data_IF_348878936928
#
_entry.id   IF_348878936928
#
_cell.length_a   1.000
_cell.length_b   1.000
_cell.length_c   1.000
_cell.angle_alpha   90.00
_cell.angle_beta   90.00
_cell.angle_gamma   90.00
#
_symmetry.space_group_name_H-M   'P 1'
#
loop_
_entity.id
_entity.type
_entity.pdbx_description
1 polymer ?
#
# COMPACT_ATOMS: atom_id res chain seq x y z
N UNK A 1 -53.62 -40.64 -9.33
CA UNK A 1 -55.35 -41.82 -8.90
C UNK A 1 -56.26 -40.64 -8.04
N UNK A 2 -56.94 -40.39 -8.51
CA UNK A 2 -58.46 -40.53 -7.98
C UNK A 2 -58.55 -39.23 -6.83
N UNK A 3 -59.35 -37.90 -7.07
CA UNK A 3 -60.48 -37.90 -7.54
C UNK A 3 -61.19 -37.41 -6.06
N UNK A 4 -62.04 -36.23 -5.61
CA UNK A 4 -63.03 -35.53 -6.34
C UNK A 4 -64.12 -35.38 -4.96
N UNK A 5 -64.50 -34.47 -5.23
CA UNK A 5 -65.75 -34.09 -4.77
C UNK A 5 -66.07 -33.25 -3.25
N UNK A 6 -67.15 -32.35 -3.20
CA UNK A 6 -68.33 -31.53 -3.74
C UNK A 6 -69.20 -30.33 -3.11
N UNK A 7 -69.77 -29.60 -3.62
CA UNK A 7 -70.81 -28.75 -3.34
C UNK A 7 -71.80 -29.67 -2.87
N UNK A 8 -73.05 -28.94 -2.27
CA UNK A 8 -73.67 -27.43 -2.45
C UNK A 8 -73.93 -27.42 -0.41
N UNK A 9 -74.76 -26.19 -0.46
CA UNK A 9 -75.86 -25.17 -0.88
C UNK A 9 -76.65 -24.63 0.08
N UNK A 10 -77.41 -23.95 -0.35
CA UNK A 10 -78.69 -23.13 0.03
C UNK A 10 -78.30 -21.98 1.10
N UNK A 11 -78.11 -20.96 1.09
CA UNK A 11 -80.16 -19.88 0.26
C UNK A 11 -80.34 -19.68 2.02
N UNK A 12 -81.13 -18.46 2.61
CA UNK A 12 -82.39 -18.37 3.38
C UNK A 12 -82.20 -16.55 3.61
N UNK A 13 -83.16 -15.91 3.38
CA UNK A 13 -83.42 -14.83 2.99
C UNK A 13 -83.60 -14.33 4.25
N UNK A 14 -83.73 -12.50 4.12
CA UNK A 14 -84.72 -11.36 4.81
C UNK A 14 -84.84 -11.23 6.18
N UNK A 15 -84.29 -9.90 6.31
CA UNK A 15 -84.96 -8.90 6.80
C UNK A 15 -84.69 -7.20 7.38
N UNK A 16 -85.25 -6.37 6.98
CA UNK A 16 -84.92 -5.13 7.00
C UNK A 16 -84.73 -4.73 8.30
N UNK A 17 -83.89 -3.75 8.87
CA UNK A 17 -84.02 -2.79 9.86
C UNK A 17 -82.86 -1.54 9.35
N UNK A 18 -83.83 -0.65 9.30
CA UNK A 18 -83.78 0.95 8.83
C UNK A 18 -82.69 1.65 10.59
N UNK A 19 -81.74 1.73 10.52
CA UNK A 19 -80.96 2.26 11.74
C UNK A 19 -80.19 3.91 10.98
N UNK A 20 -80.83 4.81 10.90
CA UNK A 20 -80.18 6.07 10.66
C UNK A 20 -78.78 6.19 11.37
N UNK A 21 -77.72 5.67 11.17
CA UNK A 21 -76.52 6.09 12.05
C UNK A 21 -75.43 7.38 10.84
N UNK A 22 -75.71 8.50 11.67
CA UNK A 22 -74.96 9.78 10.99
C UNK A 22 -73.74 9.45 10.02
N UNK A 23 -73.54 9.76 9.38
CA UNK A 23 -71.89 10.04 8.02
C UNK A 23 -71.40 10.94 8.88
N UNK A 24 -70.71 10.98 9.83
CA UNK A 24 -68.89 11.72 10.16
C UNK A 24 -68.30 11.55 9.38
N UNK A 25 -68.83 12.72 8.01
CA UNK A 25 -67.60 13.08 7.18
C UNK A 25 -66.19 13.35 7.88
N UNK A 26 -65.18 12.90 7.44
CA UNK A 26 -63.81 13.00 7.91
C UNK A 26 -63.54 14.43 7.03
N UNK A 27 -63.55 15.73 7.98
CA UNK A 27 -63.15 16.99 7.10
C UNK A 27 -61.38 16.71 6.62
N UNK A 28 -61.40 16.39 5.17
CA UNK A 28 -59.92 16.83 4.97
C UNK A 28 -59.50 18.01 4.95
N UNK A 29 -58.20 18.00 6.19
CA UNK A 29 -57.62 19.44 6.41
C UNK A 29 -57.11 19.74 4.96
N UNK A 30 -58.02 20.92 4.53
CA UNK A 30 -57.79 21.64 3.14
C UNK A 30 -55.80 21.76 3.70
N UNK A 31 -55.37 21.84 2.27
CA UNK A 31 -53.63 22.32 2.35
C UNK A 31 -53.86 23.99 2.29
N UNK A 32 -53.41 24.29 3.51
CA UNK A 32 -53.24 25.65 3.35
C UNK A 32 -51.90 26.25 2.27
N UNK A 33 -51.98 27.06 1.56
CA UNK A 33 -51.28 27.74 0.62
C UNK A 33 -50.23 28.14 1.26
N UNK A 34 -50.26 28.86 1.96
CA UNK A 34 -49.10 29.54 2.61
C UNK A 34 -47.65 28.18 3.18
N UNK A 35 -48.07 27.01 2.75
CA UNK A 35 -46.73 25.87 2.93
C UNK A 35 -46.87 24.97 1.44
N UNK A 36 -46.79 26.02 0.36
CA UNK A 36 -46.65 25.29 -0.79
C UNK A 36 -47.31 23.72 -1.18
N UNK A 37 -48.63 23.49 -0.68
CA UNK A 37 -49.38 22.32 -0.50
C UNK A 37 -48.81 21.08 0.51
N UNK A 38 -47.71 21.63 1.65
CA UNK A 38 -47.56 20.64 3.04
C UNK A 38 -48.96 20.48 3.88
N UNK A 39 -48.76 19.97 4.74
CA UNK A 39 -49.50 20.33 6.06
C UNK A 39 -48.77 21.04 6.38
N UNK A 40 -49.86 21.81 7.43
CA UNK A 40 -49.25 22.78 9.22
C UNK A 40 -49.55 22.09 9.61
N UNK A 41 -48.05 22.21 10.58
CA UNK A 41 -47.96 21.20 11.95
C UNK A 41 -48.97 21.97 13.16
N UNK A 42 -48.78 23.45 12.97
CA UNK A 42 -49.19 24.11 14.06
C UNK A 42 -49.10 25.62 13.46
N UNK A 43 -49.73 26.55 14.65
CA UNK A 43 -49.57 28.01 13.91
C UNK A 43 -49.10 28.84 15.50
N UNK A 44 -48.13 29.42 15.24
CA UNK A 44 -47.07 30.26 16.24
C UNK A 44 -47.98 31.55 15.73
N UNK A 45 -47.81 32.41 17.72
CA UNK A 45 -47.82 33.69 17.35
C UNK A 45 -46.65 34.56 16.75
N UNK A 46 -46.95 35.93 16.09
CA UNK A 46 -46.38 36.50 15.07
C UNK A 46 -45.81 37.38 16.07
N UNK A 47 -45.90 37.59 17.46
CA UNK A 47 -45.26 38.22 18.16
C UNK A 47 -44.32 37.31 19.19
N UNK A 48 -43.71 36.53 18.60
CA UNK A 48 -42.58 35.61 19.17
C UNK A 48 -42.80 34.90 20.43
N UNK A 49 -44.46 35.31 20.95
CA UNK A 49 -44.29 34.67 22.61
C UNK A 49 -44.90 33.11 22.29
N UNK A 50 -44.41 32.37 23.03
CA UNK A 50 -44.65 30.69 23.11
C UNK A 50 -46.06 30.16 23.06
N UNK A 51 -47.03 30.93 22.74
CA UNK A 51 -48.59 30.39 22.49
C UNK A 51 -48.62 29.72 21.16
N UNK A 52 -48.87 28.76 20.70
CA UNK A 52 -49.19 27.81 19.55
C UNK A 52 -50.66 27.39 19.30
N UNK A 53 -51.34 27.39 17.56
CA UNK A 53 -52.80 26.21 18.04
C UNK A 53 -52.24 25.98 17.00
N UNK A 54 -52.92 24.41 17.03
CA UNK A 54 -53.62 23.71 16.28
C UNK A 54 -54.31 24.15 15.07
N UNK A 55 -55.38 25.37 14.94
CA UNK A 55 -55.76 25.78 14.31
C UNK A 55 -55.38 27.02 13.79
N UNK A 56 -55.68 27.78 12.49
CA UNK A 56 -55.53 29.46 12.30
C UNK A 56 -56.20 30.26 13.20
N UNK A 57 -55.74 31.24 14.13
CA UNK A 57 -56.00 32.13 14.97
C UNK A 57 -55.35 33.30 14.98
N UNK A 58 -56.58 34.39 15.78
CA UNK A 58 -55.37 35.81 15.72
C UNK A 58 -55.34 36.13 17.02
N UNK A 59 -54.04 36.97 17.03
CA UNK A 59 -53.68 37.44 18.41
C UNK A 59 -54.88 38.14 19.22
N UNK A 60 -54.65 39.05 20.07
CA UNK A 60 -55.41 40.06 20.74
C UNK A 60 -55.49 41.47 20.01
N UNK A 61 -54.06 41.40 19.16
CA UNK A 61 -54.03 42.59 18.14
C UNK A 61 -54.42 42.33 16.93
N UNK A 62 -55.42 41.20 16.75
CA UNK A 62 -56.07 40.92 15.32
C UNK A 62 -54.95 40.34 14.14
N UNK A 63 -53.98 40.11 14.56
CA UNK A 63 -53.04 39.36 13.52
C UNK A 63 -52.73 38.27 12.94
N UNK A 64 -52.86 37.77 11.88
CA UNK A 64 -52.76 36.10 11.98
C UNK A 64 -51.74 35.06 12.72
N UNK A 65 -51.46 34.25 12.93
CA UNK A 65 -50.55 33.26 13.27
C UNK A 65 -50.16 32.67 12.41
N UNK A 66 -48.71 32.61 12.24
CA UNK A 66 -47.88 32.41 11.33
C UNK A 66 -48.24 30.62 10.97
N UNK A 67 -48.33 30.33 9.95
CA UNK A 67 -48.59 28.56 9.89
C UNK A 67 -46.74 28.39 9.99
N UNK A 68 -46.67 27.06 10.24
CA UNK A 68 -45.19 26.10 10.76
C UNK A 68 -45.22 24.80 10.11
N UNK A 69 -45.22 24.67 8.89
CA UNK A 69 -45.36 24.01 7.81
C UNK A 69 -44.55 22.20 8.17
N UNK A 70 -45.29 20.93 8.43
CA UNK A 70 -44.14 19.87 8.31
C UNK A 70 -43.57 20.65 6.73
N UNK A 71 -42.29 19.98 7.25
CA UNK A 71 -41.11 20.16 6.29
C UNK A 71 -41.38 18.63 5.76
N UNK A 72 -41.65 18.40 4.37
CA UNK A 72 -41.57 17.49 3.86
C UNK A 72 -40.08 16.68 3.67
N UNK A 73 -39.28 16.70 4.61
CA UNK A 73 -37.76 16.30 5.09
C UNK A 73 -38.48 15.36 5.18
N UNK A 74 -38.43 14.13 4.03
CA UNK A 74 -38.43 12.41 4.27
C UNK A 74 -37.56 12.06 5.29
N UNK A 75 -37.47 11.59 6.53
CA UNK A 75 -37.54 9.92 6.56
C UNK A 75 -36.04 9.91 7.00
N UNK A 76 -34.82 10.62 7.43
CA UNK A 76 -33.95 10.63 7.90
C UNK A 76 -33.08 11.47 9.28
N UNK A 77 -33.53 10.72 10.49
CA UNK A 77 -33.50 11.28 11.43
C UNK A 77 -31.78 12.20 11.62
N UNK A 78 -31.29 12.74 10.86
CA UNK A 78 -29.74 13.27 11.27
C UNK A 78 -29.59 13.55 9.44
N UNK A 79 -30.33 14.21 8.49
CA UNK A 79 -30.13 14.97 7.21
C UNK A 79 -30.22 16.54 7.97
N UNK A 80 -28.62 17.30 7.39
CA UNK A 80 -28.44 18.73 7.96
C UNK A 80 -28.95 19.69 6.64
N UNK A 81 -29.40 20.82 6.90
CA UNK A 81 -29.79 21.19 5.91
C UNK A 81 -29.11 22.64 6.48
N UNK A 82 -27.94 23.21 5.70
CA UNK A 82 -27.26 24.44 5.79
C UNK A 82 -27.19 25.61 5.21
N UNK A 83 -27.50 27.00 4.91
CA UNK A 83 -27.74 27.90 4.17
C UNK A 83 -26.17 27.86 3.77
N UNK A 84 -26.10 28.60 2.48
CA UNK A 84 -25.30 28.32 1.02
C UNK A 84 -24.27 29.39 1.92
N UNK A 85 -24.52 30.68 2.36
CA UNK A 85 -23.98 31.74 3.06
C UNK A 85 -22.93 30.84 4.22
N UNK A 86 -23.72 29.87 4.95
CA UNK A 86 -23.19 29.28 5.93
C UNK A 86 -21.91 28.34 5.61
N UNK A 87 -22.36 27.33 4.64
CA UNK A 87 -21.44 26.43 3.41
C UNK A 87 -20.20 27.11 3.16
N UNK A 88 -20.21 28.09 2.67
CA UNK A 88 -19.00 29.17 1.85
C UNK A 88 -18.15 29.84 3.12
N UNK A 89 -18.68 30.43 4.40
CA UNK A 89 -18.15 30.86 5.88
C UNK A 89 -17.36 29.22 6.24
N UNK A 90 -18.31 28.11 6.47
CA UNK A 90 -17.41 27.10 7.49
C UNK A 90 -16.29 26.54 6.38
N UNK A 91 -16.18 26.60 4.84
CA UNK A 91 -15.27 26.51 4.01
C UNK A 91 -15.44 24.87 3.25
N UNK A 92 -16.56 24.27 3.60
CA UNK A 92 -17.74 23.14 2.72
C UNK A 92 -16.44 22.50 1.62
N UNK A 93 -15.98 21.43 1.80
CA UNK A 93 -15.57 21.01 0.28
C UNK A 93 -16.16 19.54 0.20
N UNK A 94 -16.50 19.11 -0.61
CA UNK A 94 -16.70 17.76 -1.41
C UNK A 94 -15.88 17.53 -2.51
N UNK A 95 -15.93 16.15 -2.57
CA UNK A 95 -14.87 15.43 -3.77
C UNK A 95 -15.87 14.31 -4.24
N UNK A 96 -16.07 13.76 -5.43
CA UNK A 96 -17.07 13.02 -5.79
C UNK A 96 -15.91 12.11 -5.91
N UNK A 97 -16.99 10.30 -5.53
CA UNK A 97 -16.95 9.37 -5.40
C UNK A 97 -16.32 8.66 -6.56
N UNK A 98 -15.42 7.98 -6.52
CA UNK A 98 -14.56 7.71 -7.57
C UNK A 98 -14.14 6.05 -7.67
N UNK A 99 -14.40 4.98 -8.71
CA UNK A 99 -13.26 4.24 -8.56
C UNK A 99 -12.34 4.40 -8.98
N UNK A 100 -11.55 3.55 -8.40
CA UNK A 100 -9.54 4.15 -8.19
C UNK A 100 -9.28 2.67 -8.01
N UNK A 101 -7.95 2.48 -8.83
CA UNK A 101 -6.91 1.21 -8.38
C UNK A 101 -6.19 2.40 -7.18
N UNK A 102 -6.23 1.36 -5.99
CA UNK A 102 -5.18 1.41 -4.60
C UNK A 102 -4.78 0.47 -4.60
N UNK A 103 -3.40 1.49 -4.16
CA UNK A 103 -2.22 0.24 -3.40
C UNK A 103 -1.54 0.68 -1.79
N UNK A 104 -1.74 -0.58 -1.45
CA UNK A 104 -1.39 -0.39 -0.14
C UNK A 104 0.01 -0.47 0.10
N UNK A 105 0.14 0.27 1.18
CA UNK A 105 1.68 0.57 1.21
C UNK A 105 2.15 -0.52 2.21
N UNK A 106 3.01 -1.52 2.42
CA UNK A 106 4.07 -2.61 3.46
C UNK A 106 4.93 -1.60 3.54
N UNK A 107 5.56 -1.32 4.64
CA UNK A 107 6.57 -0.40 5.43
C UNK A 107 7.63 -1.85 6.00
N UNK A 108 8.17 -1.92 5.61
CA UNK A 108 9.56 -3.02 6.51
C UNK A 108 10.62 -2.43 6.48
N UNK A 109 11.58 -2.83 7.74
CA UNK A 109 13.27 -2.70 7.98
C UNK A 109 14.02 -3.32 6.93
N UNK A 110 15.09 -3.36 6.35
CA UNK A 110 15.62 -3.61 5.41
C UNK A 110 17.71 -3.17 6.22
N UNK A 111 18.44 -4.38 5.55
CA UNK A 111 19.86 -4.06 5.79
C UNK A 111 20.37 -4.67 3.77
N UNK A 112 21.01 -3.99 3.85
CA UNK A 112 22.15 -4.05 2.23
C UNK A 112 22.74 -5.08 2.46
N UNK A 113 22.55 -6.20 1.23
CA UNK A 113 23.67 -6.68 1.23
C UNK A 113 24.32 -7.03 -0.46
N UNK A 114 25.58 -7.85 -0.38
CA UNK A 114 25.95 -7.80 -1.45
C UNK A 114 25.24 -8.67 -2.08
N UNK A 115 24.89 -9.01 -3.80
CA UNK A 115 24.55 -9.42 -4.55
C UNK A 115 25.50 -11.04 -4.31
N UNK A 116 25.03 -11.96 -4.20
CA UNK A 116 25.84 -13.74 -4.05
C UNK A 116 26.19 -13.71 -4.94
N UNK A 117 25.50 -13.76 -6.53
CA UNK A 117 25.16 -14.46 -7.68
C UNK A 117 26.73 -13.61 -8.29
N UNK A 118 27.03 -12.70 -7.90
CA UNK A 118 28.12 -11.38 -8.65
C UNK A 118 29.25 -11.51 -7.64
N UNK A 119 29.42 -12.22 -6.81
CA UNK A 119 31.09 -12.52 -5.93
C UNK A 119 31.67 -13.85 -6.98
N UNK A 120 33.28 -13.38 -6.83
CA UNK A 120 33.72 -14.06 -7.44
C UNK A 120 34.58 -14.20 -5.95
N UNK A 121 35.25 -15.29 -6.32
CA UNK A 121 36.81 -16.31 -5.12
C UNK A 121 37.69 -16.45 -6.22
N UNK A 122 39.10 -15.63 -5.90
CA UNK A 122 40.04 -16.00 -6.39
C UNK A 122 41.26 -16.60 -5.35
N UNK A 123 40.66 -18.00 -5.66
CA UNK A 123 41.12 -19.44 -5.00
C UNK A 123 42.46 -20.16 -6.70
N UNK A 124 43.56 -20.09 -6.46
CA UNK A 124 44.69 -20.87 -6.95
C UNK A 124 44.09 -22.13 -6.81
N UNK A 125 44.45 -22.61 -8.00
CA UNK A 125 44.57 -24.67 -7.64
C UNK A 125 45.53 -25.51 -7.81
N UNK A 126 46.63 -24.53 -7.23
CA UNK A 126 48.31 -25.00 -7.41
C UNK A 126 48.17 -23.86 -5.90
N UNK A 127 49.62 -24.53 -5.64
CA UNK A 127 50.55 -24.19 -4.40
C UNK A 127 51.63 -23.30 -4.57
N UNK A 128 51.57 -22.34 -4.21
CA UNK A 128 52.66 -21.45 -4.39
C UNK A 128 53.23 -20.45 -3.00
N UNK A 129 54.26 -19.56 -3.88
CA UNK A 129 54.07 -18.23 -3.04
C UNK A 129 53.94 -17.16 -3.48
N UNK A 130 53.32 -15.98 -2.66
CA UNK A 130 53.30 -14.51 -3.18
C UNK A 130 54.56 -14.11 -3.41
N UNK A 131 55.04 -13.51 -4.65
CA UNK A 131 56.37 -12.53 -5.00
C UNK A 131 55.69 -11.36 -4.39
N UNK A 132 54.49 -10.79 -5.24
CA UNK A 132 54.08 -9.74 -5.08
C UNK A 132 52.81 -9.14 -5.46
N UNK A 133 51.91 -8.16 -4.80
CA UNK A 133 51.30 -7.83 -4.40
C UNK A 133 50.69 -7.23 -5.55
N UNK A 134 49.92 -6.57 -5.90
CA UNK A 134 49.50 -5.29 -6.82
C UNK A 134 48.66 -4.73 -6.97
N UNK A 135 47.42 -5.61 -6.26
CA UNK A 135 46.22 -4.92 -5.83
C UNK A 135 46.50 -5.46 -3.88
N UNK A 136 46.46 -4.22 -3.24
CA UNK A 136 47.27 -4.32 -2.27
C UNK A 136 46.18 -4.07 -1.06
N UNK A 137 44.76 -3.66 -1.07
CA UNK A 137 43.99 -3.13 -0.38
C UNK A 137 42.42 -3.62 -0.48
N UNK A 138 41.74 -3.75 0.80
CA UNK A 138 40.27 -3.92 0.62
C UNK A 138 39.76 -2.60 0.53
N UNK A 139 38.79 -2.46 -0.48
CA UNK A 139 38.13 -1.33 -1.34
C UNK A 139 38.75 -1.02 -2.73
N UNK A 140 39.85 -1.68 -3.20
CA UNK A 140 40.38 -1.11 -4.26
C UNK A 140 39.43 -1.78 -5.48
N UNK A 141 39.24 -0.97 -6.76
CA UNK A 141 38.42 -1.28 -7.94
C UNK A 141 39.19 -1.94 -8.79
N UNK A 142 38.71 -3.49 -9.39
CA UNK A 142 39.59 -4.03 -10.46
C UNK A 142 39.14 -4.44 -11.25
N UNK A 143 39.56 -4.82 -12.85
CA UNK A 143 38.67 -4.96 -13.57
C UNK A 143 39.55 -6.30 -14.17
N UNK A 144 38.13 -6.64 -15.12
CA UNK A 144 38.15 -8.19 -15.37
C UNK A 144 39.90 -8.47 -16.36
N UNK A 145 41.02 -8.93 -15.83
CA UNK A 145 42.06 -9.32 -16.48
C UNK A 145 43.13 -8.57 -15.92
N UNK A 146 42.53 -7.53 -14.92
CA UNK A 146 43.95 -6.26 -14.46
C UNK A 146 44.72 -7.79 -13.58
N UNK A 147 46.18 -7.68 -13.68
CA UNK A 147 47.06 -8.17 -12.67
C UNK A 147 46.84 -7.67 -10.60
N UNK A 148 46.41 -8.94 -10.58
CA UNK A 148 46.42 -8.76 -8.79
C UNK A 148 47.37 -8.98 -7.80
N UNK A 149 47.87 -10.25 -8.36
CA UNK A 149 49.27 -10.50 -7.57
C UNK A 149 50.01 -11.63 -8.43
N UNK A 150 51.55 -11.57 -8.44
CA UNK A 150 52.42 -12.49 -8.94
C UNK A 150 52.99 -13.55 -7.91
N UNK A 151 53.20 -15.26 -8.86
CA UNK A 151 53.39 -16.20 -7.94
C UNK A 151 54.83 -16.96 -8.20
N UNK A 152 54.81 -17.22 -7.43
CA UNK A 152 56.13 -17.93 -7.62
C UNK A 152 55.28 -20.01 -6.91
N UNK A 153 55.52 -20.46 -8.51
CA UNK A 153 54.88 -22.34 -8.14
C UNK A 153 55.64 -22.70 -8.69
N UNK A 154 56.67 -23.97 -7.95
CA UNK A 154 57.27 -25.33 -8.03
C UNK A 154 57.00 -26.16 -9.07
N UNK A 155 55.27 -26.52 -8.93
CA UNK A 155 54.43 -26.90 -9.81
C UNK A 155 54.14 -26.49 -10.92
N UNK A 156 54.21 -25.53 -11.32
CA UNK A 156 53.70 -24.69 -12.22
C UNK A 156 55.07 -24.60 -13.68
N UNK A 157 56.09 -24.46 -12.64
CA UNK A 157 57.36 -24.55 -13.64
C UNK A 157 57.36 -26.22 -14.19
N UNK A 158 57.47 -26.85 -13.49
CA UNK A 158 57.31 -28.47 -14.13
C UNK A 158 56.52 -28.22 -15.18
N UNK A 159 54.76 -28.01 -14.90
CA UNK A 159 54.27 -28.20 -16.09
C UNK A 159 54.37 -27.32 -17.27
N UNK A 160 55.02 -26.39 -17.07
CA UNK A 160 55.56 -25.13 -17.89
C UNK A 160 56.78 -26.03 -18.73
N UNK A 161 57.90 -26.82 -18.29
CA UNK A 161 58.76 -27.67 -18.55
C UNK A 161 58.14 -28.87 -19.43
N UNK A 162 57.22 -29.38 -19.01
CA UNK A 162 56.53 -30.70 -19.52
C UNK A 162 55.44 -30.06 -20.74
N UNK A 163 55.17 -28.97 -20.86
CA UNK A 163 54.35 -28.39 -21.89
C UNK A 163 55.13 -28.06 -23.10
N UNK A 164 56.50 -27.54 -22.63
CA UNK A 164 57.45 -27.53 -23.90
C UNK A 164 58.43 -28.80 -24.24
N UNK A 165 58.36 -29.75 -23.71
CA UNK A 165 59.02 -30.92 -24.14
C UNK A 165 58.18 -31.95 -24.51
N UNK A 166 56.47 -32.06 -24.48
CA UNK A 166 55.67 -32.44 -25.02
C UNK A 166 55.43 -32.25 -26.61
N UNK A 167 55.88 -31.02 -27.22
CA UNK A 167 55.84 -30.49 -28.53
C UNK A 167 54.28 -29.81 -28.23
N UNK A 168 54.12 -28.84 -27.34
CA UNK A 168 52.60 -28.49 -26.79
C UNK A 168 51.33 -29.18 -27.21
N UNK A 169 51.29 -30.51 -27.17
CA UNK A 169 50.41 -31.92 -27.12
C UNK A 169 49.22 -31.12 -26.37
N UNK A 170 47.42 -30.88 -26.69
CA UNK A 170 46.54 -31.12 -26.35
C UNK A 170 46.45 -31.05 -24.56
N UNK A 171 46.59 -32.47 -24.32
CA UNK A 171 46.88 -32.76 -22.83
C UNK A 171 47.75 -32.39 -21.82
N UNK A 172 49.02 -31.50 -22.42
CA UNK A 172 49.74 -30.54 -21.57
C UNK A 172 49.00 -29.62 -21.42
N UNK A 173 48.61 -28.74 -22.49
CA UNK A 173 47.91 -27.87 -22.38
C UNK A 173 46.49 -27.88 -21.58
N UNK A 174 45.48 -28.73 -21.68
CA UNK A 174 44.43 -28.85 -20.73
C UNK A 174 44.75 -28.95 -19.34
N UNK A 175 46.03 -29.53 -18.73
CA UNK A 175 46.57 -29.71 -17.41
C UNK A 175 46.76 -28.73 -16.66
N UNK A 176 47.50 -27.70 -17.66
CA UNK A 176 47.66 -26.29 -17.28
C UNK A 176 46.43 -25.40 -17.18
N UNK A 177 45.55 -25.43 -18.02
CA UNK A 177 43.96 -25.28 -18.13
C UNK A 177 43.83 -25.68 -16.67
N UNK A 178 43.56 -26.62 -15.99
CA UNK A 178 42.87 -27.25 -15.12
C UNK A 178 42.93 -26.70 -13.80
N UNK A 179 44.54 -25.93 -13.86
CA UNK A 179 44.97 -25.67 -12.91
C UNK A 179 44.67 -24.27 -12.97
N UNK A 180 44.16 -23.60 -14.03
CA UNK A 180 43.82 -22.19 -13.93
C UNK A 180 44.96 -21.58 -14.16
N UNK A 181 46.19 -21.65 -14.60
CA UNK A 181 46.96 -21.18 -16.03
C UNK A 181 46.45 -19.97 -16.80
N UNK A 182 46.70 -19.22 -16.49
CA UNK A 182 46.46 -17.86 -16.80
C UNK A 182 46.44 -17.89 -18.76
N UNK A 183 45.65 -17.54 -19.14
CA UNK A 183 45.47 -17.18 -21.09
C UNK A 183 46.40 -16.51 -21.15
N UNK A 184 46.92 -15.60 -21.08
CA UNK A 184 47.66 -14.23 -20.51
C UNK A 184 49.34 -14.91 -20.73
N UNK A 185 49.60 -15.42 -19.62
CA UNK A 185 50.39 -16.38 -19.69
C UNK A 185 50.81 -17.81 -20.61
N UNK A 186 49.85 -18.27 -21.23
CA UNK A 186 50.01 -19.15 -21.95
C UNK A 186 50.03 -18.51 -23.71
N UNK A 187 49.99 -17.61 -23.84
CA UNK A 187 50.20 -16.48 -25.05
C UNK A 187 51.76 -16.72 -24.55
N UNK A 188 52.39 -16.31 -24.01
CA UNK A 188 54.10 -16.13 -23.61
C UNK A 188 54.58 -17.19 -23.79
N UNK A 189 54.00 -18.43 -22.73
CA UNK A 189 54.34 -19.70 -23.49
C UNK A 189 54.44 -20.55 -24.47
N UNK A 190 53.58 -20.13 -25.43
CA UNK A 190 53.68 -20.46 -27.20
C UNK A 190 54.76 -19.58 -27.61
N UNK A 191 55.12 -18.53 -27.39
CA UNK A 191 56.31 -18.22 -27.91
C UNK A 191 57.56 -18.32 -27.36
N UNK A 192 57.77 -18.92 -26.41
CA UNK A 192 59.20 -20.17 -25.47
C UNK A 192 59.52 -19.36 -24.86
N UNK A 193 58.52 -18.12 -23.91
CA UNK A 193 58.84 -17.64 -22.60
C UNK A 193 58.52 -18.82 -21.69
N UNK A 194 59.72 -18.77 -20.94
CA UNK A 194 58.80 -19.26 -19.68
C UNK A 194 59.40 -18.34 -17.88
N UNK A 195 58.11 -17.98 -17.70
CA UNK A 195 58.10 -16.68 -16.62
C UNK A 195 58.35 -17.66 -15.47
N UNK A 196 59.13 -17.79 -14.55
CA UNK A 196 59.29 -18.27 -13.01
C UNK A 196 58.38 -17.89 -12.01
N UNK A 197 57.72 -16.45 -12.58
CA UNK A 197 56.76 -16.00 -11.87
C UNK A 197 55.60 -15.69 -12.66
N UNK A 198 54.48 -15.96 -12.02
CA UNK A 198 52.96 -16.20 -13.40
C UNK A 198 52.35 -15.10 -12.52
N UNK A 199 51.58 -14.25 -13.15
CA UNK A 199 50.85 -13.14 -13.00
C UNK A 199 49.10 -13.50 -12.61
N UNK A 200 48.53 -13.56 -11.60
CA UNK A 200 47.36 -13.85 -11.42
C UNK A 200 46.49 -12.73 -11.64
N UNK A 201 45.65 -12.84 -13.15
CA UNK A 201 44.55 -11.59 -13.13
C UNK A 201 42.99 -11.42 -12.35
N UNK A 202 42.72 -10.63 -12.18
CA UNK A 202 41.61 -10.62 -11.50
C UNK A 202 40.02 -11.46 -12.95
N UNK A 203 39.53 -12.37 -12.57
CA UNK A 203 38.21 -12.72 -13.70
C UNK A 203 37.05 -12.02 -13.81
N UNK A 204 37.39 -11.14 -13.13
CA UNK A 204 35.50 -9.92 -12.68
C UNK A 204 36.02 -8.95 -12.93
N UNK A 205 35.09 -7.99 -12.98
CA UNK A 205 35.85 -6.46 -12.56
C UNK A 205 34.26 -6.20 -11.11
N UNK A 206 35.29 -5.70 -10.47
CA UNK A 206 34.47 -5.41 -9.05
C UNK A 206 35.22 -4.70 -8.30
N UNK A 207 34.79 -4.99 -6.72
CA UNK A 207 35.43 -3.78 -6.08
C UNK A 207 36.13 -5.40 -4.92
N UNK A 208 37.08 -5.12 -4.16
CA UNK A 208 38.16 -5.72 -3.49
C UNK A 208 37.23 -5.79 -2.02
N UNK A 209 36.70 -7.12 -0.98
CA UNK A 209 35.69 -7.09 -0.32
C UNK A 209 36.97 -7.45 0.84
N UNK A 210 37.55 -8.45 0.33
CA UNK A 210 38.06 -9.32 0.98
C UNK A 210 39.73 -9.61 0.72
N UNK A 211 40.79 -9.32 1.50
CA UNK A 211 42.15 -10.33 1.06
C UNK A 211 42.80 -10.67 2.07
N UNK A 212 42.91 -11.81 1.70
CA UNK A 212 44.15 -12.68 2.68
C UNK A 212 45.31 -12.91 1.95
N UNK A 213 45.21 -12.43 0.77
CA UNK A 213 46.87 -12.41 0.09
C UNK A 213 47.99 -11.24 0.92
N UNK A 214 48.83 -12.23 1.43
CA UNK A 214 50.01 -11.13 2.17
C UNK A 214 51.26 -11.24 1.10
N UNK A 215 52.02 -10.68 0.40
CA UNK A 215 53.46 -10.52 0.21
C UNK A 215 54.40 -12.08 1.04
N UNK A 216 54.77 -12.35 0.05
CA UNK A 216 55.68 -13.69 0.85
C UNK A 216 55.04 -14.82 1.38
N UNK A 217 54.03 -14.69 1.30
CA UNK A 217 53.51 -15.86 2.06
C UNK A 217 52.91 -17.26 1.45
N UNK A 218 53.18 -18.25 1.68
CA UNK A 218 52.80 -19.22 1.10
C UNK A 218 51.24 -19.67 1.06
N UNK A 219 50.71 -20.18 -0.06
CA UNK A 219 49.60 -20.50 -0.23
C UNK A 219 49.05 -22.13 -0.14
N UNK A 220 47.99 -22.40 -0.43
CA UNK A 220 47.31 -23.91 -0.69
C UNK A 220 47.06 -23.61 -1.54
N UNK A 221 46.42 -24.72 -2.90
CA UNK A 221 45.35 -25.41 -3.60
C UNK A 221 44.14 -24.97 -3.05
N UNK A 222 43.32 -24.25 -3.60
CA UNK A 222 41.74 -23.99 -2.98
C UNK A 222 42.18 -22.52 -1.88
N UNK A 223 43.24 -21.87 -1.54
CA UNK A 223 42.64 -20.78 -0.20
C UNK A 223 42.49 -20.04 -1.04
N UNK A 224 41.29 -19.37 -0.64
CA UNK A 224 40.37 -17.71 -0.79
C UNK A 224 41.57 -16.80 -0.90
N UNK A 225 41.81 -16.08 -1.80
CA UNK A 225 43.00 -14.95 -1.72
C UNK A 225 42.15 -13.67 -1.53
N UNK A 226 41.57 -13.49 -2.79
CA UNK A 226 40.72 -12.26 -2.78
C UNK A 226 39.31 -12.64 -3.18
N UNK A 227 38.63 -11.77 -2.41
CA UNK A 227 37.20 -11.66 -2.47
C UNK A 227 36.23 -10.48 -3.50
N UNK A 228 35.90 -10.88 -4.67
CA UNK A 228 35.83 -9.94 -5.11
C UNK A 228 34.55 -9.59 -5.76
N UNK A 229 33.66 -8.70 -6.03
CA UNK A 229 31.73 -8.18 -5.86
C UNK A 229 31.82 -6.87 -6.76
N UNK A 230 30.93 -7.03 -7.76
CA UNK A 230 30.49 -6.38 -8.52
C UNK A 230 29.15 -5.89 -7.52
N UNK A 231 29.29 -4.23 -7.04
CA UNK A 231 28.95 -3.26 -6.47
C UNK A 231 27.51 -2.81 -7.34
N UNK A 232 27.29 -2.90 -8.01
CA UNK A 232 26.56 -2.21 -9.51
C UNK A 232 25.14 -1.88 -9.11
N UNK A 233 24.86 -3.86 -8.29
CA UNK A 233 23.40 -3.54 -7.81
C UNK A 233 23.96 -4.32 -6.62
N UNK A 234 22.81 -4.21 -6.03
CA UNK A 234 22.45 -4.17 -4.40
C UNK A 234 21.49 -5.22 -4.10
N UNK A 235 21.34 -6.10 -3.07
CA UNK A 235 20.43 -6.79 -2.50
C UNK A 235 20.21 -5.88 -1.03
N UNK A 236 18.59 -5.44 -1.15
CA UNK A 236 18.25 -5.36 -0.53
C UNK A 236 17.03 -6.12 0.52
N UNK A 237 17.49 -6.70 2.20
CA UNK A 237 16.86 -7.74 2.41
C UNK A 237 16.04 -7.13 3.73
N UNK A 238 14.44 -7.22 3.17
CA UNK A 238 14.06 -6.56 3.93
C UNK A 238 12.93 -7.56 4.67
N UNK A 239 12.45 -7.00 5.50
CA UNK A 239 11.90 -7.93 6.64
C UNK A 239 10.23 -7.77 7.17
N UNK A 240 9.27 -7.89 6.61
CA UNK A 240 7.71 -8.23 6.27
C UNK A 240 7.35 -8.49 7.66
N UNK A 241 6.36 -8.26 8.50
CA UNK A 241 5.67 -9.12 9.22
C UNK A 241 5.13 -10.39 8.62
N UNK A 242 4.76 -11.36 9.06
CA UNK A 242 3.53 -12.33 9.01
C UNK A 242 2.05 -11.80 8.48
N UNK A 243 1.71 -10.65 9.40
CA UNK A 243 0.31 -10.34 8.95
C UNK A 243 0.11 -9.41 7.62
N UNK A 244 1.00 -9.29 6.90
CA UNK A 244 1.15 -8.21 5.94
C UNK A 244 1.74 -8.95 4.80
N UNK A 245 2.18 -10.45 4.61
CA UNK A 245 3.01 -10.82 3.63
C UNK A 245 1.76 -11.50 2.47
N UNK A 246 1.11 -11.54 3.05
CA UNK A 246 0.03 -12.02 1.92
C UNK A 246 -0.52 -10.76 1.57
N UNK A 247 0.16 -9.75 1.53
CA UNK A 247 -0.26 -9.12 0.68
C UNK A 247 0.96 -8.04 -0.22
N UNK A 248 2.31 -9.30 -0.44
CA UNK A 248 3.36 -8.77 -1.35
C UNK A 248 3.70 -9.90 -2.11
N UNK A 249 3.90 -9.60 -3.15
CA UNK A 249 4.06 -10.49 -4.16
C UNK A 249 5.28 -10.07 -4.70
N UNK A 250 6.30 -11.39 -6.10
CA UNK A 250 7.21 -10.94 -6.16
C UNK A 250 6.68 -10.09 -7.79
N UNK A 251 7.21 -8.99 -7.91
CA UNK A 251 7.79 -7.99 -8.96
C UNK A 251 6.82 -6.82 -8.70
N UNK A 252 6.62 -6.67 -7.27
CA UNK A 252 6.01 -5.32 -6.65
C UNK A 252 7.26 -4.24 -6.49
N UNK A 253 6.78 -3.19 -6.86
CA UNK A 253 7.77 -2.19 -6.52
C UNK A 253 8.06 -1.61 -5.02
N UNK A 254 9.54 -1.38 -5.00
CA UNK A 254 9.97 -1.14 -4.16
C UNK A 254 10.86 0.16 -3.97
N UNK A 255 10.16 0.81 -2.61
CA UNK A 255 11.08 2.40 -2.84
C UNK A 255 11.99 2.34 -1.35
N UNK A 256 13.53 2.19 -1.98
CA UNK A 256 13.92 2.41 -0.51
C UNK A 256 14.94 4.01 -0.20
N UNK A 257 14.98 3.83 0.88
CA UNK A 257 15.35 4.97 2.07
C UNK A 257 16.34 4.54 2.98
N UNK A 258 17.66 4.63 2.85
CA UNK A 258 18.65 4.59 3.38
C UNK A 258 19.10 5.71 4.49
N UNK A 259 19.39 5.88 5.36
CA UNK A 259 19.73 6.64 7.07
C UNK A 259 21.04 7.53 6.25
N UNK A 260 21.99 6.90 5.42
CA UNK A 260 22.96 7.61 4.90
C UNK A 260 22.72 8.78 4.06
N UNK A 261 20.96 9.04 3.33
CA UNK A 261 20.53 9.76 2.29
C UNK A 261 19.41 9.95 2.89
N UNK A 262 18.60 10.54 3.50
CA UNK A 262 17.60 9.98 3.87
C UNK A 262 16.17 11.25 3.13
N UNK A 263 17.11 12.22 2.02
CA UNK A 263 16.77 12.64 0.88
C UNK A 263 16.70 12.01 -0.14
N UNK A 264 17.06 10.80 -0.39
CA UNK A 264 17.23 10.13 -1.62
C UNK A 264 16.64 8.42 -1.61
N UNK A 265 15.85 8.46 -2.41
CA UNK A 265 14.84 7.30 -2.55
C UNK A 265 15.46 6.48 -3.51
N UNK A 266 15.72 5.11 -3.77
CA UNK A 266 16.49 4.57 -4.41
C UNK A 266 14.85 3.17 -4.98
N UNK A 267 14.69 3.51 -6.36
CA UNK A 267 14.01 2.36 -6.69
C UNK A 267 14.38 0.57 -7.07
N UNK A 268 13.55 -0.11 -6.39
CA UNK A 268 13.95 -2.01 -6.57
C UNK A 268 12.42 -2.54 -6.74
N UNK A 269 12.84 -3.68 -7.09
CA UNK A 269 11.93 -4.27 -7.45
C UNK A 269 11.71 -6.04 -6.23
N UNK A 270 10.64 -6.61 -5.69
CA UNK A 270 10.31 -7.81 -4.94
C UNK A 270 10.89 -8.36 -6.19
N UNK A 271 12.32 -9.49 -5.62
CA UNK A 271 12.75 -10.35 -6.63
C UNK A 271 12.04 -11.88 -6.15
N UNK A 272 12.21 -11.76 -4.56
CA UNK A 272 12.32 -13.02 -3.68
C UNK A 272 11.83 -12.97 -3.05
N UNK A 273 10.76 -13.92 -2.15
CA UNK A 273 10.47 -14.55 -1.00
C UNK A 273 10.70 -15.64 -0.14
N UNK A 274 11.52 -15.21 0.78
CA UNK A 274 12.20 -16.39 1.32
C UNK A 274 11.26 -17.37 1.93
N UNK A 275 11.29 -18.38 2.02
CA UNK A 275 10.06 -19.89 2.46
C UNK A 275 9.98 -19.39 3.87
N UNK A 276 10.56 -19.27 4.50
CA UNK A 276 10.87 -19.19 6.28
C UNK A 276 10.46 -17.81 6.74
N UNK A 277 10.24 -18.09 8.06
CA UNK A 277 9.91 -16.96 8.85
C UNK A 277 10.52 -16.97 9.71
N UNK A 278 11.50 -15.82 10.52
CA UNK A 278 12.07 -15.80 11.84
C UNK A 278 11.23 -15.97 12.92
N UNK A 279 12.01 -16.58 13.35
CA UNK A 279 11.09 -17.27 14.81
C UNK A 279 10.71 -16.39 16.13
N UNK A 280 11.89 -15.33 16.14
CA UNK A 280 11.76 -14.67 17.33
C UNK A 280 11.09 -13.17 16.51
N UNK A 281 11.21 -12.70 15.41
CA UNK A 281 10.88 -11.75 14.95
C UNK A 281 8.96 -11.39 14.00
N UNK A 282 8.90 -12.55 13.99
CA UNK A 282 7.77 -13.18 13.26
C UNK A 282 7.48 -12.51 12.19
N UNK A 283 8.84 -12.18 11.15
CA UNK A 283 8.70 -11.59 9.54
C UNK A 283 9.43 -12.62 8.82
N UNK A 284 8.85 -12.36 7.71
CA UNK A 284 9.54 -12.85 6.66
C UNK A 284 10.36 -12.03 5.78
N UNK A 285 11.72 -12.92 5.38
CA UNK A 285 12.65 -12.26 4.48
C UNK A 285 12.00 -11.95 3.16
N UNK A 286 12.47 -10.75 2.30
CA UNK A 286 12.44 -9.93 0.84
C UNK A 286 13.65 -9.85 0.34
N UNK A 287 13.83 -10.21 -0.46
CA UNK A 287 14.65 -9.23 -1.48
C UNK A 287 14.56 -8.91 -2.44
N UNK A 288 14.73 -7.89 -2.25
CA UNK A 288 14.60 -6.54 -3.10
C UNK A 288 15.72 -6.02 -4.07
N UNK A 289 15.98 -6.13 -5.05
CA UNK A 289 17.20 -5.99 -5.99
C UNK A 289 17.00 -4.23 -6.55
N UNK A 290 18.18 -3.76 -6.31
CA UNK A 290 18.24 -1.67 -6.41
C UNK A 290 19.44 -2.01 -6.79
N UNK A 291 19.60 -1.00 -7.86
CA UNK A 291 20.44 -0.42 -8.55
C UNK A 291 21.44 0.42 -7.98
N UNK A 292 22.74 0.20 -7.93
CA UNK A 292 23.84 1.20 -7.34
C UNK A 292 25.25 1.83 -8.82
N UNK A 293 24.69 2.33 -9.99
CA UNK A 293 25.79 2.90 -10.74
C UNK A 293 26.35 3.58 -9.63
N UNK A 294 26.60 4.85 -8.93
CA UNK A 294 27.30 5.64 -8.19
C UNK A 294 27.63 5.10 -6.58
N UNK A 295 27.62 4.00 -6.59
CA UNK A 295 28.65 3.34 -5.43
C UNK A 295 28.09 3.78 -4.09
N UNK A 296 26.74 4.58 -4.21
CA UNK A 296 26.32 5.12 -3.03
C UNK A 296 26.00 3.81 -1.83
N UNK A 297 24.94 3.03 -2.62
CA UNK A 297 24.78 1.89 -1.38
C UNK A 297 26.09 0.79 -1.09
N UNK A 298 25.99 1.01 0.32
CA UNK A 298 27.08 0.25 0.79
C UNK A 298 26.60 -1.37 1.27
N UNK A 299 26.83 -2.38 1.55
CA UNK A 299 26.71 -3.36 2.53
C UNK A 299 26.45 -3.34 4.15
N UNK A 300 25.61 -3.75 4.98
CA UNK A 300 25.07 -3.26 5.97
C UNK A 300 24.30 -2.37 6.46
N UNK A 301 24.12 -1.38 5.29
CA UNK A 301 23.59 -0.03 5.56
C UNK A 301 22.11 -0.74 6.12
N UNK A 302 21.35 0.16 7.07
CA UNK A 302 20.39 -0.18 7.23
C UNK A 302 19.32 0.76 6.40
N UNK A 303 18.40 0.35 6.20
CA UNK A 303 17.12 1.01 4.83
C UNK A 303 15.79 0.86 5.79
N UNK A 304 14.84 1.55 5.15
CA UNK A 304 13.34 1.41 5.87
C UNK A 304 12.93 1.25 4.22
N UNK A 305 11.99 0.27 3.94
CA UNK A 305 11.59 -0.47 2.19
C UNK A 305 10.02 -0.04 2.69
N UNK A 306 9.42 0.78 1.54
CA UNK A 306 7.81 1.13 1.14
C UNK A 306 7.68 0.29 0.19
N UNK A 307 6.87 -1.20 0.08
CA UNK A 307 6.49 -1.69 -0.94
C UNK A 307 5.13 -1.65 -1.36
N UNK A 308 5.04 -1.17 -2.30
CA UNK A 308 3.58 -1.02 -3.09
C UNK A 308 2.64 -1.79 -3.80
N UNK A 309 2.07 -2.60 -2.97
CA UNK A 309 0.93 -3.63 -3.14
C UNK A 309 -0.41 -3.01 -3.38
N UNK A 310 -0.40 -3.35 -5.30
CA UNK A 310 -1.71 -2.98 -5.76
C UNK A 310 -3.19 -3.71 -5.01
N UNK A 311 -3.77 -3.27 -4.72
CA UNK A 311 -5.40 -3.84 -4.48
C UNK A 311 -5.68 -4.85 -5.82
N UNK A 312 -6.23 -5.64 -6.19
CA UNK A 312 -6.76 -6.38 -7.40
C UNK A 312 -8.03 -5.53 -7.55
N UNK A 313 -8.31 -4.97 -8.77
CA UNK A 313 -9.66 -4.35 -9.43
C UNK A 313 -9.51 -3.08 -9.04
N UNK A 314 -10.45 -2.13 -9.55
CA UNK A 314 -11.11 -0.74 -9.56
C UNK A 314 -12.20 -1.16 -7.96
N UNK A 315 -11.77 0.06 -7.23
CA UNK A 315 -12.76 0.09 -6.05
C UNK A 315 -12.99 1.49 -5.75
N UNK A 316 -14.31 1.50 -5.37
CA UNK A 316 -14.76 2.86 -4.52
C UNK A 316 -13.98 3.31 -3.64
N UNK A 317 -13.17 4.67 -3.51
CA UNK A 317 -12.32 5.22 -2.85
C UNK A 317 -13.08 6.20 -2.28
N UNK A 318 -12.77 7.01 -1.37
CA UNK A 318 -13.06 8.27 -0.66
C UNK A 318 -11.76 8.89 -0.02
N UNK A 319 -11.28 9.71 -0.17
CA UNK A 319 -10.60 10.84 0.73
C UNK A 319 -10.19 10.29 2.11
N UNK A 320 -9.46 10.18 3.40
CA UNK A 320 -9.49 9.63 4.30
C UNK A 320 -10.75 10.52 5.45
N UNK A 321 -10.44 12.09 5.00
CA UNK A 321 -10.39 13.15 5.46
C UNK A 321 -11.99 13.19 5.17
N UNK A 322 -12.86 12.51 4.47
CA UNK A 322 -14.22 12.36 4.26
C UNK A 322 -15.08 11.40 5.24
N UNK A 323 -14.25 10.64 5.69
CA UNK A 323 -14.51 9.86 7.21
C UNK A 323 -14.84 10.25 8.29
N UNK A 324 -15.68 10.13 8.79
CA UNK A 324 -16.21 10.46 10.39
C UNK A 324 -16.20 8.72 10.86
N UNK A 325 -14.90 8.57 11.67
CA UNK A 325 -14.83 7.50 12.43
C UNK A 325 -14.69 7.83 14.21
N UNK A 326 -16.15 7.10 14.38
CA UNK A 326 -16.65 7.29 16.61
C UNK A 326 -16.07 6.36 16.60
N UNK A 327 -15.20 5.35 16.15
CA UNK A 327 -14.69 3.92 16.71
C UNK A 327 -16.14 2.95 17.15
N UNK A 328 -16.92 3.65 17.19
CA UNK A 328 -18.57 2.37 17.04
C UNK A 328 -19.18 2.56 15.82
N UNK A 329 -18.83 3.77 14.98
CA UNK A 329 -19.93 3.84 13.34
C UNK A 329 -18.78 4.88 13.07
N UNK A 330 -18.97 4.62 11.72
CA UNK A 330 -18.36 4.84 10.15
C UNK A 330 -19.00 5.65 9.42
N UNK A 331 -19.16 6.69 9.57
CA UNK A 331 -19.99 7.68 8.88
C UNK A 331 -19.10 8.58 8.11
N UNK A 332 -20.12 8.74 6.33
CA UNK A 332 -19.94 9.58 5.04
C UNK A 332 -21.02 11.06 5.01
N UNK A 333 -20.58 12.23 5.06
CA UNK A 333 -21.46 13.04 5.18
C UNK A 333 -21.80 13.04 3.19
N UNK A 334 -22.88 12.71 2.71
CA UNK A 334 -23.25 12.82 1.04
C UNK A 334 -23.82 14.05 0.83
N UNK A 335 -23.36 15.12 -0.28
CA UNK A 335 -24.18 16.15 -0.75
C UNK A 335 -25.27 15.84 -1.45
N UNK A 336 -26.43 16.11 -0.99
CA UNK A 336 -27.82 16.26 -1.93
C UNK A 336 -28.01 17.69 -2.59
N UNK A 337 -27.48 18.37 -2.51
CA UNK A 337 -27.76 19.83 -3.10
C UNK A 337 -28.38 20.03 -2.53
N UNK A 338 -28.18 21.89 -2.38
CA UNK A 338 -28.56 23.16 -2.13
C UNK A 338 -28.48 22.94 -0.42
N UNK A 339 -27.24 22.66 0.02
CA UNK A 339 -26.69 22.39 1.19
C UNK A 339 -27.31 21.94 2.07
N UNK A 340 -27.58 20.83 1.75
CA UNK A 340 -28.29 19.41 2.20
C UNK A 340 -27.22 17.99 2.14
N UNK A 341 -27.62 17.60 3.70
CA UNK A 341 -25.63 16.81 3.96
C UNK A 341 -26.65 15.45 5.00
N UNK A 342 -26.37 14.44 4.01
CA UNK A 342 -26.87 13.31 4.46
C UNK A 342 -26.26 12.73 5.28
N UNK A 343 -25.81 12.04 6.83
CA UNK A 343 -24.80 11.09 7.14
C UNK A 343 -25.33 9.38 6.80
N UNK A 344 -24.10 9.12 6.32
CA UNK A 344 -24.77 7.78 5.72
C UNK A 344 -23.40 6.46 6.60
N UNK A 345 -24.12 5.58 7.18
CA UNK A 345 -22.88 4.60 7.28
C UNK A 345 -22.54 3.97 6.17
N UNK A 346 -21.33 3.76 6.85
CA UNK A 346 -20.28 2.97 5.33
C UNK A 346 -19.35 2.12 6.19
N UNK A 347 -18.95 0.85 5.64
CA UNK A 347 -18.15 -0.08 5.47
C UNK A 347 -17.00 -0.17 4.73
N UNK A 348 -16.08 0.01 5.92
CA UNK A 348 -14.28 0.88 5.32
C UNK A 348 -14.00 -0.73 4.95
N UNK A 349 -12.63 -0.66 3.76
CA UNK A 349 -11.87 -1.27 3.43
C UNK A 349 -10.45 -0.87 3.92
N UNK A 350 -9.54 -1.77 2.79
CA UNK A 350 -8.49 -1.50 2.88
C UNK A 350 -8.13 0.22 2.70
N UNK A 351 -7.16 0.46 3.20
CA UNK A 351 -6.77 1.84 3.25
C UNK A 351 -5.32 2.44 2.17
N UNK A 352 -5.12 3.22 2.03
CA UNK A 352 -4.12 4.08 0.87
C UNK A 352 -3.53 5.35 1.17
N UNK A 353 -2.72 5.64 0.37
CA UNK A 353 -1.99 6.92 1.10
C UNK A 353 -3.13 7.84 0.76
N UNK A 354 -3.42 8.90 1.21
CA UNK A 354 -4.91 9.71 1.06
C UNK A 354 -6.07 9.20 1.29
N UNK A 355 -6.38 7.86 0.75
CA UNK A 355 -7.83 7.85 -0.16
C UNK A 355 -8.14 6.31 1.20
N UNK A 356 -9.52 5.58 0.97
CA UNK A 356 -9.95 4.73 2.00
C UNK A 356 -11.22 4.24 1.06
N UNK A 357 -10.77 2.52 0.52
CA UNK A 357 -12.07 2.09 0.16
C UNK A 357 -12.90 1.82 0.80
N UNK A 358 -14.10 2.18 0.44
CA UNK A 358 -15.60 1.72 1.02
C UNK A 358 -16.25 0.72 0.31
N UNK A 359 -16.63 -0.47 0.98
CA UNK A 359 -16.75 -1.58 0.65
C UNK A 359 -18.61 -1.75 0.30
N UNK A 360 -19.15 -1.04 1.00
CA UNK A 360 -20.19 -0.90 1.12
C UNK A 360 -21.26 0.61 1.31
N UNK A 361 -21.96 1.25 1.38
CA UNK A 361 -22.43 2.60 1.80
C UNK A 361 -22.30 3.55 0.94
N UNK A 362 -21.64 3.46 -0.10
CA UNK A 362 -21.32 4.78 -1.44
C UNK A 362 -21.80 4.09 -2.53
N UNK A 363 -22.13 4.77 -3.65
CA UNK A 363 -21.83 4.65 -5.46
C UNK A 363 -21.28 5.34 -5.51
N UNK A 364 -20.77 5.10 -6.75
CA UNK A 364 -19.66 6.24 -7.96
C UNK A 364 -20.59 7.05 -8.49
N UNK A 365 -19.84 8.27 -7.91
CA UNK A 365 -20.60 9.74 -8.54
C UNK A 365 -21.33 10.33 -7.66
N UNK A 366 -21.28 9.78 -6.57
CA UNK A 366 -22.13 10.65 -5.61
C UNK A 366 -21.10 11.32 -4.84
N UNK A 367 -21.30 12.30 -4.32
CA UNK A 367 -20.04 13.72 -3.27
C UNK A 367 -20.35 13.60 -2.08
N UNK A 368 -19.17 13.28 -1.60
CA UNK A 368 -19.19 13.07 -0.10
C UNK A 368 -17.92 14.71 0.44
N UNK A 369 -18.58 15.06 1.67
CA UNK A 369 -18.03 16.52 2.24
C UNK A 369 -16.68 15.52 2.95
N UNK A 370 -15.06 16.54 2.39
CA UNK A 370 -14.24 16.11 2.37
C UNK A 370 -13.59 16.99 3.79
N UNK A 371 -14.50 18.61 3.51
CA UNK A 371 -13.57 19.39 4.69
C UNK A 371 -15.62 20.05 5.44
N UNK A 372 -15.48 20.16 6.63
CA UNK A 372 -15.72 21.01 7.44
C UNK A 372 -16.56 19.14 8.00
N UNK A 373 -16.21 18.52 7.93
CA UNK A 373 -17.22 17.09 8.12
C UNK A 373 -17.54 17.36 9.72
N UNK A 374 -16.37 17.44 10.92
CA UNK A 374 -16.93 17.45 12.09
C UNK A 374 -18.20 18.07 12.82
N UNK A 375 -18.10 19.46 11.74
CA UNK A 375 -18.92 20.57 12.21
C UNK A 375 -20.88 20.10 11.73
N UNK A 376 -20.54 19.76 10.62
CA UNK A 376 -21.75 19.00 9.89
C UNK A 376 -22.34 18.01 10.51
N UNK A 377 -21.42 17.12 11.32
CA UNK A 377 -22.07 15.90 11.80
C UNK A 377 -21.89 16.53 13.53
N UNK A 378 -21.00 16.91 13.67
CA UNK A 378 -22.12 18.03 15.26
C UNK A 378 -23.37 18.45 15.50
N UNK A 379 -23.79 19.52 14.55
CA UNK A 379 -25.04 19.81 14.20
C UNK A 379 -25.79 19.04 13.66
N UNK A 380 -25.37 17.89 13.05
CA UNK A 380 -26.74 16.64 12.90
C UNK A 380 -26.68 15.57 14.27
N UNK A 381 -25.78 15.59 15.11
CA UNK A 381 -25.87 15.28 16.22
C UNK A 381 -27.02 15.74 17.02
N UNK A 382 -26.83 17.05 17.18
CA UNK A 382 -27.39 17.67 18.27
C UNK A 382 -29.43 18.14 18.00
N UNK A 383 -29.37 17.90 16.28
CA UNK A 383 -31.08 18.08 15.66
C UNK A 383 -31.34 16.25 16.03
N UNK A 384 -30.57 15.45 15.94
CA UNK A 384 -30.89 13.92 16.45
C UNK A 384 -31.42 13.74 17.31
N UNK A 385 -30.75 14.48 18.27
CA UNK A 385 -31.21 14.34 20.40
C UNK A 385 -32.18 15.66 20.38
N UNK A 386 -32.44 16.64 19.51
CA UNK A 386 -33.35 17.69 19.90
C UNK A 386 -35.00 16.33 19.32
N UNK A 387 -35.03 15.79 18.29
CA UNK A 387 -35.90 15.58 17.61
C UNK A 387 -36.22 14.31 18.48
N UNK A 388 -35.53 13.69 19.39
CA UNK A 388 -35.36 12.50 20.40
C UNK A 388 -36.00 12.68 21.78
N UNK A 389 -35.72 14.24 22.45
CA UNK A 389 -36.42 14.45 23.24
C UNK A 389 -37.77 14.86 22.96
N UNK A 390 -37.93 15.40 21.75
CA UNK A 390 -39.22 16.26 21.44
C UNK A 390 -40.62 14.65 21.19
N UNK A 391 -39.51 13.82 20.37
CA UNK A 391 -40.53 12.58 20.55
C UNK A 391 -41.03 11.56 21.98
N UNK A 392 -39.80 12.05 22.84
CA UNK A 392 -40.26 11.41 24.17
C UNK A 392 -40.87 12.34 25.16
N UNK A 393 -41.50 13.63 24.82
CA UNK A 393 -42.07 14.44 25.80
C UNK A 393 -43.33 14.21 25.19
N UNK A 394 -43.64 13.74 23.79
CA UNK A 394 -45.24 13.57 23.67
C UNK A 394 -45.92 12.11 24.19
N UNK A 395 -45.18 11.32 25.07
CA UNK A 395 -45.69 10.47 25.80
C UNK A 395 -45.88 10.76 27.15
#
# INVERSE_FOLDING_TARGET
>A
MKLVSSRPGLAGAVLFALLALGLAVPQTAAADPACNGGKVKYYRNPMGTPDTSPVPKKDPMNMDYIPVCEDETGTNPGAVTISLDKVQRLGVRTAEVQERSLSRTVRAFASLQFDERRQTVVAPRFAGWIEKLLVNAVGDPVTHGQPLFEVYSPELNVLQQEWQLAGRMAYATDKLRNLGYPESEMKGLRRGERPRIVTIPSPTTGTVIEKAAIEGARFQAGDPLFRIVDTTNMWVIAEVYEQDLAHVKVGDLARVTVNAWPDRTFEGKVTFIYPSIGKESRTARLRIEVANPDGALRAEMAATVEIASPLEGSRIAVPDSAVIDSGRRQVVLIERGEGRYEPRPVKLGARAPGFVQVIDGLEAGERVVTQATFLIDAESNIRAALAAFEAGAAK
#
